data_IF_718338700979
#
_entry.id   IF_718338700979
#
_cell.length_a   1.000
_cell.length_b   1.000
_cell.length_c   1.000
_cell.angle_alpha   90.00
_cell.angle_beta   90.00
_cell.angle_gamma   90.00
#
_symmetry.space_group_name_H-M   'P 1'
#
loop_
_entity.id
_entity.type
_entity.pdbx_description
1 polymer ?
#
# COMPACT_ATOMS: atom_id res chain seq x y z
N UNK A 1 -47.02 -36.26 -16.26
CA UNK A 1 -46.36 -35.75 -15.69
C UNK A 1 -44.91 -35.54 -16.22
N UNK A 2 -44.72 -34.44 -16.89
CA UNK A 2 -43.16 -34.50 -17.83
C UNK A 2 -42.13 -33.46 -16.84
N UNK A 3 -41.05 -34.40 -16.02
CA UNK A 3 -40.39 -33.80 -15.54
C UNK A 3 -39.07 -32.86 -16.41
N UNK A 4 -38.95 -31.30 -16.00
CA UNK A 4 -38.10 -30.33 -16.88
C UNK A 4 -37.15 -30.30 -16.47
N UNK A 5 -35.91 -31.03 -17.04
CA UNK A 5 -34.36 -30.57 -16.27
C UNK A 5 -33.92 -29.20 -15.64
N UNK A 6 -33.65 -29.29 -14.61
CA UNK A 6 -32.83 -28.23 -13.79
C UNK A 6 -31.30 -27.90 -14.37
N UNK A 7 -31.24 -27.06 -15.41
CA UNK A 7 -29.75 -27.13 -15.72
C UNK A 7 -28.60 -26.05 -14.82
N UNK A 8 -28.70 -26.31 -13.80
CA UNK A 8 -27.34 -25.87 -13.27
C UNK A 8 -26.56 -25.13 -13.66
N UNK A 9 -26.29 -24.32 -14.19
CA UNK A 9 -25.52 -22.86 -13.84
C UNK A 9 -24.21 -23.33 -12.83
N UNK A 10 -23.18 -23.82 -13.15
CA UNK A 10 -22.15 -24.10 -12.50
C UNK A 10 -21.34 -22.36 -12.79
N UNK A 11 -21.66 -21.28 -11.79
CA UNK A 11 -20.96 -20.04 -11.49
C UNK A 11 -19.44 -20.29 -11.33
N UNK A 12 -18.66 -20.38 -12.15
CA UNK A 12 -17.32 -20.17 -11.63
C UNK A 12 -16.93 -18.88 -10.95
N UNK A 13 -17.07 -19.00 -9.94
CA UNK A 13 -16.08 -17.80 -8.97
C UNK A 13 -14.85 -18.27 -9.41
N UNK A 14 -13.82 -17.76 -10.35
CA UNK A 14 -12.92 -17.45 -10.31
C UNK A 14 -12.23 -17.17 -9.00
N UNK A 15 -11.25 -17.55 -8.35
CA UNK A 15 -10.79 -16.53 -7.27
C UNK A 15 -9.89 -15.55 -8.41
N UNK A 16 -10.22 -14.08 -7.43
CA UNK A 16 -9.40 -12.97 -7.92
C UNK A 16 -8.17 -13.78 -7.42
N UNK A 17 -7.30 -13.95 -8.75
CA UNK A 17 -6.15 -14.06 -8.72
C UNK A 17 -5.47 -12.78 -7.80
N UNK A 18 -5.09 -13.22 -6.42
CA UNK A 18 -4.34 -12.48 -5.74
C UNK A 18 -2.91 -11.80 -6.26
N UNK A 19 -2.71 -10.28 -6.51
CA UNK A 19 -2.06 -9.60 -7.02
C UNK A 19 -0.63 -9.21 -6.44
N UNK A 20 -0.08 -10.34 -5.79
CA UNK A 20 1.15 -10.32 -4.96
C UNK A 20 2.38 -9.55 -5.66
N UNK A 21 2.21 -9.85 -7.03
CA UNK A 21 3.53 -8.99 -8.09
C UNK A 21 3.38 -7.53 -7.35
N UNK A 22 2.47 -7.36 -8.02
CA UNK A 22 1.86 -5.84 -7.69
C UNK A 22 1.78 -4.97 -6.37
N UNK A 23 1.50 -5.84 -5.25
CA UNK A 23 1.61 -6.05 -3.90
C UNK A 23 2.84 -6.03 -3.29
N UNK A 24 3.65 -6.50 -4.11
CA UNK A 24 4.86 -6.63 -3.42
C UNK A 24 5.91 -5.08 -4.47
N UNK A 25 5.29 -4.67 -5.54
CA UNK A 25 6.30 -3.39 -6.26
C UNK A 25 5.44 -2.07 -5.76
N UNK A 26 4.58 -1.97 -5.13
CA UNK A 26 3.94 -1.37 -4.22
C UNK A 26 4.60 -1.16 -2.73
N UNK A 27 4.56 -2.25 -2.23
CA UNK A 27 5.15 -2.06 -1.05
C UNK A 27 7.14 -1.73 -0.73
N UNK A 28 7.63 -2.34 -2.07
CA UNK A 28 9.18 -1.84 -2.63
C UNK A 28 9.01 -0.05 -2.41
N UNK A 29 7.86 0.14 -3.74
CA UNK A 29 7.96 1.38 -3.60
C UNK A 29 7.57 2.48 -2.08
N UNK A 30 6.46 2.05 -1.68
CA UNK A 30 6.52 2.86 -0.49
C UNK A 30 7.59 2.82 0.78
N UNK A 31 8.70 1.97 0.82
CA UNK A 31 9.99 1.77 1.33
C UNK A 31 10.85 2.83 1.06
N UNK A 32 10.71 2.41 -0.33
CA UNK A 32 11.97 3.90 -0.92
C UNK A 32 11.20 4.97 -0.57
N UNK A 33 9.95 5.16 -0.53
CA UNK A 33 9.09 6.87 -0.46
C UNK A 33 9.05 7.06 1.36
N UNK A 34 9.03 6.19 1.88
CA UNK A 34 9.46 6.37 3.49
C UNK A 34 10.84 7.05 3.63
N UNK A 35 11.85 5.78 3.37
CA UNK A 35 13.24 6.44 2.84
C UNK A 35 13.79 8.10 2.70
N UNK A 36 12.87 8.09 1.23
CA UNK A 36 13.57 9.34 1.13
C UNK A 36 13.05 10.53 2.22
N UNK A 37 11.45 10.19 2.09
CA UNK A 37 10.71 11.43 2.80
C UNK A 37 11.40 11.75 4.77
N UNK A 38 12.04 10.61 5.07
CA UNK A 38 12.72 10.46 6.46
C UNK A 38 13.72 11.49 6.25
N UNK A 39 14.51 10.82 5.17
CA UNK A 39 16.27 11.81 5.04
C UNK A 39 15.60 13.17 4.93
N UNK A 40 14.63 13.80 3.71
CA UNK A 40 14.41 15.02 3.86
C UNK A 40 14.20 15.70 5.20
N UNK A 41 13.40 15.24 6.61
CA UNK A 41 13.09 15.48 7.05
C UNK A 41 13.82 15.78 8.33
N UNK A 42 14.71 14.89 8.18
CA UNK A 42 16.00 14.67 9.30
C UNK A 42 17.20 15.71 8.44
N UNK A 43 17.02 15.97 7.45
CA UNK A 43 17.89 17.08 6.93
C UNK A 43 17.03 18.91 7.02
N UNK A 44 15.84 18.94 6.97
CA UNK A 44 14.84 19.77 7.93
C UNK A 44 15.45 20.16 8.73
N UNK A 45 15.10 19.04 10.20
CA UNK A 45 15.22 19.37 11.47
C UNK A 45 16.95 19.54 11.76
N UNK A 46 17.59 19.62 10.75
CA UNK A 46 19.45 19.55 11.30
C UNK A 46 19.32 20.97 10.80
N UNK A 47 19.13 21.29 9.63
CA UNK A 47 19.47 22.46 9.09
C UNK A 47 18.56 24.22 9.10
N UNK A 48 17.46 23.68 10.48
CA UNK A 48 16.35 24.49 10.50
C UNK A 48 16.73 25.27 11.18
N UNK A 49 17.79 25.20 12.14
CA UNK A 49 18.37 26.26 14.28
C UNK A 49 17.45 26.56 14.63
N UNK A 50 15.97 25.65 14.62
CA UNK A 50 14.53 26.47 15.59
C UNK A 50 14.04 27.41 14.37
N UNK A 51 14.45 27.92 13.47
CA UNK A 51 13.50 28.75 13.05
C UNK A 51 12.79 28.28 11.38
N UNK A 52 13.00 27.07 11.30
CA UNK A 52 12.35 26.23 10.27
C UNK A 52 11.19 25.32 11.21
N UNK A 53 10.07 25.13 10.88
CA UNK A 53 9.53 24.40 11.93
C UNK A 53 8.93 23.24 11.10
N UNK A 54 10.15 22.89 9.97
CA UNK A 54 9.82 21.49 9.48
C UNK A 54 8.26 20.86 9.00
N UNK A 55 7.52 21.80 9.17
CA UNK A 55 6.05 21.16 9.25
C UNK A 55 5.75 20.52 7.76
N UNK A 56 6.24 20.94 6.69
CA UNK A 56 5.89 20.14 5.58
C UNK A 56 6.54 18.66 5.66
N UNK A 57 8.15 18.76 5.67
CA UNK A 57 8.53 17.73 5.48
C UNK A 57 7.93 15.97 6.22
N UNK A 58 7.81 17.16 7.47
CA UNK A 58 6.81 15.68 8.80
C UNK A 58 5.76 15.70 8.09
N UNK A 59 4.78 16.47 7.41
CA UNK A 59 3.48 16.33 6.17
C UNK A 59 3.73 15.14 5.89
N UNK A 60 4.99 15.01 4.62
CA UNK A 60 5.20 14.55 3.15
C UNK A 60 5.57 12.82 3.94
N UNK A 61 6.20 13.27 5.39
CA UNK A 61 7.20 12.00 5.77
C UNK A 61 5.35 11.16 6.52
N UNK A 62 4.43 11.68 7.31
CA UNK A 62 3.71 11.17 7.77
C UNK A 62 2.72 10.60 6.28
N UNK A 63 2.48 10.95 5.49
CA UNK A 63 1.60 10.35 4.33
C UNK A 63 2.30 9.81 3.83
N UNK A 64 3.86 9.26 3.66
CA UNK A 64 4.61 8.58 3.39
C UNK A 64 4.47 6.96 4.22
N UNK A 65 4.31 7.48 5.75
CA UNK A 65 4.20 6.13 6.54
C UNK A 65 2.74 5.52 6.75
N UNK A 66 1.54 6.39 6.40
CA UNK A 66 0.17 5.72 6.09
C UNK A 66 0.49 4.70 4.62
N UNK A 67 0.69 5.15 3.78
CA UNK A 67 0.62 4.58 2.43
C UNK A 67 1.73 3.26 2.67
N UNK A 68 3.02 3.39 3.26
CA UNK A 68 3.42 2.37 3.30
C UNK A 68 3.01 1.24 4.96
N UNK A 69 1.90 1.78 5.70
CA UNK A 69 1.28 0.64 6.16
C UNK A 69 0.15 0.33 5.17
N UNK A 70 -0.57 0.71 4.95
CA UNK A 70 -1.55 0.30 3.14
C UNK A 70 -0.66 -0.66 2.26
N UNK A 71 0.45 -0.13 1.91
CA UNK A 71 0.90 -1.12 1.32
C UNK A 71 1.38 -2.57 2.00
N UNK A 72 1.85 -2.54 3.31
CA UNK A 72 2.17 -3.67 4.36
C UNK A 72 0.72 -4.59 4.02
N UNK A 73 -0.62 -4.21 4.30
CA UNK A 73 -1.71 -4.70 4.64
C UNK A 73 -2.18 -5.42 3.22
N UNK A 74 -1.95 -4.98 1.99
CA UNK A 74 -2.00 -5.22 1.02
C UNK A 74 -0.47 -6.57 0.50
N UNK A 75 0.48 -5.83 0.82
CA UNK A 75 0.90 -7.31 0.76
C UNK A 75 0.68 -8.72 1.48
N UNK A 76 0.46 -8.03 2.76
CA UNK A 76 -0.29 -9.27 3.68
C UNK A 76 -1.63 -10.32 2.82
N UNK A 77 -2.46 -9.00 2.56
CA UNK A 77 -3.66 -9.82 1.43
C UNK A 77 -3.27 -10.51 0.43
N UNK A 78 -2.42 -9.84 -0.56
CA UNK A 78 -2.42 -10.19 -1.61
C UNK A 78 -1.39 -11.46 -2.00
N UNK A 79 -0.27 -11.85 -0.79
CA UNK A 79 0.37 -12.43 -0.63
C UNK A 79 0.46 -13.99 0.09
N UNK A 80 -0.61 -14.43 0.63
CA UNK A 80 -1.05 -15.51 1.62
C UNK A 80 -0.14 -16.81 1.13
#
# INVERSE_FOLDING_TARGET
MRAAPILILALSVQPAWADCTGATDRYNTAVEEVAYQLKRYARCVRDSDGADDCAMEFGRLRNSQTDFEGAVADRQSECR
#
